data_IF_319235592617
#
_entry.id   IF_319235592617
#
_cell.length_a   1.000
_cell.length_b   1.000
_cell.length_c   1.000
_cell.angle_alpha   90.00
_cell.angle_beta   90.00
_cell.angle_gamma   90.00
#
_symmetry.space_group_name_H-M   'P 1'
#
loop_
_entity.id
_entity.type
_entity.pdbx_description
1 polymer ?
#
# COMPACT_ATOMS: atom_id res chain seq x y z
N UNK A 1 -2.89 19.06 -6.21
CA UNK A 1 -3.40 18.37 -6.81
C UNK A 1 -2.21 18.12 -7.28
N UNK A 2 -1.11 17.11 -6.99
CA UNK A 2 0.51 16.36 -7.87
C UNK A 2 -0.52 16.10 -9.21
N UNK A 3 0.20 16.52 -9.98
CA UNK A 3 0.13 16.14 -11.66
C UNK A 3 1.12 14.91 -11.46
N UNK A 4 0.16 13.52 -10.52
CA UNK A 4 0.72 12.18 -10.98
C UNK A 4 1.16 11.72 -11.98
N UNK A 5 1.66 12.58 -12.93
CA UNK A 5 2.58 12.13 -13.74
C UNK A 5 3.01 10.25 -14.13
N UNK A 6 1.89 9.34 -14.23
CA UNK A 6 2.51 8.10 -13.98
C UNK A 6 3.52 8.37 -15.38
N UNK A 7 5.31 8.17 -14.92
CA UNK A 7 6.26 8.45 -16.34
C UNK A 7 5.56 7.11 -16.75
N UNK A 8 5.30 7.78 -18.72
CA UNK A 8 4.83 6.36 -19.27
C UNK A 8 6.39 5.84 -19.67
N UNK A 9 5.90 4.58 -19.14
CA UNK A 9 7.26 3.65 -19.51
C UNK A 9 7.05 3.32 -20.74
N UNK A 10 8.63 3.06 -21.60
CA UNK A 10 8.30 2.86 -22.64
C UNK A 10 7.74 1.79 -23.54
N UNK A 11 7.59 0.50 -22.64
CA UNK A 11 6.37 -0.07 -23.44
C UNK A 11 4.89 0.41 -23.58
N UNK A 12 4.64 0.82 -22.66
CA UNK A 12 3.25 1.73 -23.15
C UNK A 12 3.36 2.11 -24.37
N UNK A 13 4.46 2.90 -24.59
CA UNK A 13 3.96 3.32 -25.90
C UNK A 13 4.08 2.65 -27.30
N UNK A 14 5.15 1.20 -26.76
CA UNK A 14 5.16 0.25 -27.73
C UNK A 14 4.22 -0.75 -28.18
N UNK A 15 3.16 -0.66 -27.07
CA UNK A 15 2.20 -1.75 -27.24
C UNK A 15 1.06 -1.99 -27.97
N UNK A 16 1.18 -2.44 -28.60
CA UNK A 16 0.53 -2.97 -29.87
C UNK A 16 -1.08 -3.28 -29.82
N UNK A 17 -2.02 -1.97 -30.15
CA UNK A 17 -3.30 -2.20 -28.85
C UNK A 17 -3.84 -3.11 -29.98
N UNK A 18 -3.38 -3.91 -31.37
CA UNK A 18 -4.21 -4.09 -32.02
C UNK A 18 -4.68 -5.85 -31.53
N UNK A 19 -3.11 -6.25 -30.96
CA UNK A 19 -2.97 -7.47 -30.44
C UNK A 19 -3.63 -7.93 -29.14
N UNK A 20 -4.37 -7.08 -28.49
CA UNK A 20 -5.40 -7.19 -27.45
C UNK A 20 -6.90 -8.13 -27.68
N UNK A 21 -7.16 -9.26 -27.71
CA UNK A 21 -8.26 -9.89 -28.17
C UNK A 21 -9.80 -9.13 -27.67
N UNK A 22 -9.83 -7.94 -27.13
CA UNK A 22 -11.23 -7.46 -26.53
C UNK A 22 -10.53 -6.18 -25.45
N UNK A 23 -11.99 -5.54 -25.33
CA UNK A 23 -12.05 -4.37 -24.65
C UNK A 23 -13.34 -4.32 -24.26
N UNK A 24 -13.67 -3.44 -23.23
CA UNK A 24 -12.41 -2.79 -22.06
C UNK A 24 -11.24 -4.30 -21.20
N UNK A 25 -10.16 -4.12 -21.47
CA UNK A 25 -9.07 -4.84 -21.22
C UNK A 25 -7.88 -4.29 -20.18
N UNK A 26 -7.66 -5.06 -18.91
CA UNK A 26 -6.62 -4.63 -18.24
C UNK A 26 -5.64 -5.16 -19.04
N UNK A 27 -4.28 -4.92 -19.54
CA UNK A 27 -3.19 -5.19 -20.01
C UNK A 27 -2.01 -5.09 -18.63
N UNK A 28 -1.56 -6.20 -18.11
CA UNK A 28 -0.48 -6.36 -17.39
C UNK A 28 1.26 -6.42 -17.76
N UNK A 29 1.85 -5.54 -17.76
CA UNK A 29 3.17 -6.34 -18.03
C UNK A 29 3.75 -6.76 -16.79
N UNK A 30 3.98 -8.65 -17.29
CA UNK A 30 4.82 -9.03 -16.50
C UNK A 30 6.57 -8.53 -15.83
N UNK A 31 7.29 -8.56 -16.72
CA UNK A 31 8.36 -7.85 -16.64
C UNK A 31 8.47 -6.50 -15.79
N UNK A 32 8.03 -5.97 -16.25
CA UNK A 32 7.64 -4.47 -15.18
C UNK A 32 6.92 -5.04 -13.94
N UNK A 33 6.57 -5.54 -13.24
CA UNK A 33 6.11 -6.38 -12.40
C UNK A 33 7.52 -6.79 -11.62
N UNK A 34 7.73 -7.91 -12.10
CA UNK A 34 9.01 -8.14 -12.14
C UNK A 34 10.13 -6.94 -11.75
N UNK A 35 10.47 -5.83 -12.64
CA UNK A 35 11.44 -4.89 -12.30
C UNK A 35 10.85 -4.16 -11.20
N UNK A 36 9.78 -3.91 -10.19
CA UNK A 36 9.45 -3.05 -9.56
C UNK A 36 9.35 -3.92 -8.19
N UNK A 37 9.61 -5.26 -8.17
CA UNK A 37 9.24 -6.46 -7.25
C UNK A 37 10.98 -6.58 -7.25
N UNK A 38 12.32 -6.53 -7.89
CA UNK A 38 13.49 -6.25 -7.92
C UNK A 38 13.71 -5.56 -7.22
N UNK A 39 13.60 -4.16 -7.66
CA UNK A 39 13.68 -2.89 -6.64
C UNK A 39 13.39 -2.50 -5.12
N UNK A 40 12.09 -3.41 -4.75
CA UNK A 40 11.52 -3.27 -4.10
C UNK A 40 12.69 -4.63 -2.77
N UNK A 41 13.14 -5.49 -3.56
CA UNK A 41 14.01 -6.75 -2.91
C UNK A 41 15.45 -6.35 -2.78
N UNK A 42 15.95 -5.17 -3.42
CA UNK A 42 17.39 -4.39 -3.59
C UNK A 42 17.13 -3.51 -2.28
N UNK A 43 16.05 -2.53 -2.20
CA UNK A 43 15.71 -2.12 -0.59
C UNK A 43 16.23 -3.25 0.65
N UNK A 44 15.10 -3.78 0.49
CA UNK A 44 15.23 -5.33 1.35
C UNK A 44 16.38 -5.72 1.70
N UNK A 45 17.25 -6.14 1.09
CA UNK A 45 18.84 -6.64 0.84
C UNK A 45 19.83 -5.62 1.62
N UNK A 46 19.38 -4.24 1.10
CA UNK A 46 20.77 -3.78 1.46
C UNK A 46 20.27 -3.07 2.95
N UNK A 47 19.05 -2.82 3.39
CA UNK A 47 18.27 -2.30 4.77
C UNK A 47 18.53 -3.02 5.70
N UNK A 48 18.23 -4.46 5.12
CA UNK A 48 17.78 -5.30 6.44
C UNK A 48 15.97 -5.24 6.89
N UNK A 49 15.40 -4.32 6.25
CA UNK A 49 14.12 -4.67 6.30
C UNK A 49 13.53 -5.05 5.56
N UNK A 50 12.12 -5.79 6.00
CA UNK A 50 11.39 -7.08 5.34
C UNK A 50 10.23 -6.15 4.60
N UNK A 51 10.13 -6.54 3.17
CA UNK A 51 8.94 -5.93 2.71
C UNK A 51 7.99 -6.90 1.92
N UNK A 52 6.71 -6.37 2.14
CA UNK A 52 5.37 -7.20 2.29
C UNK A 52 4.58 -6.66 0.68
N UNK A 53 4.20 -7.32 0.08
CA UNK A 53 3.21 -6.84 -0.47
C UNK A 53 1.70 -6.28 -0.30
N UNK A 54 1.81 -5.43 -0.27
CA UNK A 54 0.27 -5.01 0.32
C UNK A 54 -0.97 -4.40 -0.75
N UNK A 55 -1.74 -5.91 -0.32
CA UNK A 55 -3.10 -6.34 -1.11
C UNK A 55 -3.96 -5.29 -1.13
N UNK A 56 -4.49 -4.66 -0.80
CA UNK A 56 -5.17 -3.19 -0.91
C UNK A 56 -5.09 -2.79 -1.98
N UNK A 57 -3.34 -2.25 -2.12
CA UNK A 57 -3.24 -1.76 -3.62
C UNK A 57 -3.26 -2.44 -5.06
N UNK A 58 -3.17 -3.60 -4.87
CA UNK A 58 -2.33 -4.87 -6.03
C UNK A 58 -2.74 -6.04 -5.86
N UNK A 59 -4.10 -6.99 -6.13
CA UNK A 59 -4.50 -8.25 -5.67
C UNK A 59 -4.40 -9.34 -7.07
N UNK A 60 -4.14 -8.72 -8.12
CA UNK A 60 -3.83 -9.87 -9.20
C UNK A 60 -3.11 -11.02 -9.06
N UNK A 61 -3.96 -12.35 -9.08
CA UNK A 61 -3.60 -13.14 -8.43
C UNK A 61 -1.98 -14.02 -9.10
N UNK A 62 -1.82 -13.83 -10.42
CA UNK A 62 -1.32 -13.95 -11.67
C UNK A 62 0.28 -13.26 -11.70
N UNK A 63 -0.08 -12.20 -11.18
CA UNK A 63 1.17 -11.18 -10.76
C UNK A 63 1.83 -11.26 -9.11
N UNK A 64 1.17 -11.61 -8.16
CA UNK A 64 1.38 -11.71 -7.30
C UNK A 64 2.41 -13.03 -6.64
N UNK A 65 2.45 -14.50 -8.13
CA UNK A 65 3.52 -15.04 -7.97
C UNK A 65 4.25 -14.69 -8.09
N UNK A 66 4.92 -14.02 -9.18
CA UNK A 66 6.26 -13.46 -9.63
C UNK A 66 6.71 -12.16 -8.54
N UNK A 67 5.59 -11.37 -7.86
CA UNK A 67 6.25 -10.69 -6.81
C UNK A 67 6.35 -11.61 -5.20
N UNK A 68 5.82 -12.86 -5.05
CA UNK A 68 5.94 -13.66 -4.30
C UNK A 68 7.60 -14.10 -4.01
N UNK A 69 7.87 -14.15 -4.89
CA UNK A 69 9.64 -14.77 -4.69
C UNK A 69 10.47 -13.72 -5.02
N UNK A 70 10.64 -12.23 -4.59
CA UNK A 70 11.25 -11.45 -4.22
C UNK A 70 10.86 -10.92 -2.98
N UNK A 71 9.79 -11.30 -2.44
CA UNK A 71 9.63 -10.26 -1.36
C UNK A 71 9.78 -10.59 0.43
N UNK A 72 9.33 -11.03 1.04
CA UNK A 72 9.27 -11.41 2.58
C UNK A 72 8.05 -11.78 2.77
N UNK A 73 7.17 -11.41 2.49
CA UNK A 73 5.39 -11.74 2.97
C UNK A 73 4.23 -10.84 1.98
N UNK A 74 2.95 -11.32 2.42
CA UNK A 74 1.96 -10.31 2.11
C UNK A 74 1.71 -9.41 3.20
N UNK A 75 0.54 -8.19 3.26
CA UNK A 75 0.44 -7.44 3.97
C UNK A 75 -1.24 -7.66 3.37
N UNK A 76 -1.92 -7.96 4.34
CA UNK A 76 -3.71 -8.00 3.91
C UNK A 76 -4.52 -7.68 5.02
N UNK A 77 -5.61 -7.49 4.70
CA UNK A 77 -6.64 -6.47 5.63
C UNK A 77 -7.95 -7.15 5.45
N UNK A 78 -8.19 -8.70 5.39
CA UNK A 78 -9.38 -8.99 5.04
C UNK A 78 -8.89 -10.74 5.53
N UNK A 79 -10.08 -11.90 5.56
CA UNK A 79 -9.94 -13.29 5.53
C UNK A 79 -9.63 -13.23 4.03
N UNK A 80 -10.43 -12.94 3.04
CA UNK A 80 -10.06 -13.18 1.46
C UNK A 80 -8.93 -13.12 1.38
N UNK A 81 -8.43 -11.56 1.73
CA UNK A 81 -7.11 -11.17 0.98
C UNK A 81 -5.89 -12.08 1.64
N UNK A 82 -6.14 -12.73 3.14
CA UNK A 82 -5.40 -13.72 3.60
C UNK A 82 -5.43 -15.16 3.29
N UNK A 83 -6.40 -15.69 2.39
CA UNK A 83 -6.73 -17.27 1.98
C UNK A 83 -5.97 -16.72 0.90
N UNK A 84 -5.97 -15.64 -0.09
CA UNK A 84 -5.48 -15.45 -1.04
C UNK A 84 -3.72 -15.23 -1.32
N UNK A 85 -3.63 -15.05 0.19
CA UNK A 85 -1.97 -14.94 0.15
C UNK A 85 -1.78 -16.47 0.54
N UNK A 86 -2.19 -17.22 1.35
CA UNK A 86 -1.81 -18.89 1.41
C UNK A 86 -2.05 -19.50 0.54
N UNK A 87 -2.64 -19.15 -0.45
CA UNK A 87 -3.01 -19.48 -1.69
C UNK A 87 -1.84 -19.53 -3.07
N UNK A 88 -1.31 -18.02 -2.75
CA UNK A 88 -0.42 -18.17 -4.02
C UNK A 88 1.23 -18.35 -3.30
N UNK A 89 1.18 -18.62 -1.99
CA UNK A 89 2.56 -19.29 -1.25
C UNK A 89 3.14 -18.02 -0.33
N UNK A 90 2.65 -17.25 -0.31
CA UNK A 90 3.52 -16.28 0.56
C UNK A 90 4.49 -16.85 1.70
N UNK A 91 5.61 -16.22 1.68
CA UNK A 91 6.16 -17.24 3.44
C UNK A 91 5.71 -16.27 4.75
N UNK A 92 5.45 -15.10 4.31
CA UNK A 92 4.61 -14.39 5.48
C UNK A 92 3.10 -14.12 5.63
N UNK A 93 2.73 -13.75 6.25
CA UNK A 93 1.08 -13.18 6.24
C UNK A 93 0.70 -12.42 7.56
N UNK A 94 1.08 -10.54 7.10
CA UNK A 94 0.72 -9.89 8.14
C UNK A 94 -0.84 -9.33 7.86
N UNK A 95 -1.46 -9.39 9.28
CA UNK A 95 -3.21 -8.67 8.76
C UNK A 95 -3.31 -7.53 9.62
N UNK A 96 -4.17 -6.84 9.21
CA UNK A 96 -4.93 -5.46 9.98
C UNK A 96 -5.63 -5.24 9.18
N UNK A 97 -6.89 -5.16 9.88
CA UNK A 97 -8.12 -4.67 10.37
C UNK A 97 -8.65 -3.71 11.27
N UNK A 98 -9.18 -2.45 10.88
CA UNK A 98 -9.88 -1.17 11.30
C UNK A 98 -10.64 -2.11 12.63
N UNK A 99 -11.40 -3.40 12.68
CA UNK A 99 -12.01 -3.98 13.39
C UNK A 99 -11.98 -5.81 13.09
N UNK A 100 -11.69 -6.23 14.28
CA UNK A 100 -12.13 -7.99 14.28
C UNK A 100 -13.60 -8.30 14.44
N UNK A 101 -14.32 -8.62 13.97
CA UNK A 101 -14.68 -10.08 14.28
C UNK A 101 -14.13 -11.09 14.98
N UNK A 102 -14.80 -11.78 16.47
CA UNK A 102 -14.07 -13.20 16.48
C UNK A 102 -14.43 -14.20 15.59
N UNK A 103 -14.97 -14.13 14.58
CA UNK A 103 -14.63 -15.39 13.50
C UNK A 103 -13.81 -14.79 12.78
N UNK A 104 -13.64 -13.44 12.07
CA UNK A 104 -12.55 -13.35 11.19
C UNK A 104 -11.02 -13.42 11.81
N UNK A 105 -10.99 -13.03 13.38
CA UNK A 105 -10.00 -13.16 13.83
C UNK A 105 -9.54 -14.53 13.77
N UNK A 106 -10.39 -15.38 14.40
CA UNK A 106 -10.44 -16.99 14.66
C UNK A 106 -9.54 -17.51 13.43
N UNK A 107 -10.22 -17.37 11.91
CA UNK A 107 -9.92 -17.82 10.90
C UNK A 107 -8.43 -16.98 10.64
N UNK A 108 -8.26 -15.97 10.61
CA UNK A 108 -7.02 -14.92 10.39
C UNK A 108 -6.09 -15.71 10.92
N UNK A 109 -6.20 -16.08 12.00
CA UNK A 109 -4.97 -16.28 13.06
C UNK A 109 -4.73 -17.68 12.60
N UNK A 110 -5.15 -18.34 11.81
CA UNK A 110 -4.60 -20.19 11.27
C UNK A 110 -3.48 -19.48 10.26
N UNK A 111 -3.76 -18.25 9.30
CA UNK A 111 -2.83 -18.10 8.40
C UNK A 111 -1.78 -16.84 8.46
N UNK A 112 -2.36 -16.33 9.19
CA UNK A 112 -1.45 -15.06 9.94
C UNK A 112 -0.44 -15.16 10.59
N UNK A 113 0.90 -14.94 10.13
CA UNK A 113 1.97 -14.59 11.58
C UNK A 113 1.91 -13.57 12.09
N UNK A 114 1.38 -12.35 11.47
CA UNK A 114 1.36 -11.18 12.39
C UNK A 114 -0.26 -10.89 12.29
N UNK A 115 -0.62 -9.98 13.36
CA UNK A 115 -2.03 -9.44 13.37
C UNK A 115 -1.91 -8.37 14.28
N UNK A 116 -2.32 -7.03 13.57
CA UNK A 116 -2.07 -6.27 14.09
C UNK A 116 -4.12 -5.67 14.33
N UNK A 117 -3.73 -5.24 15.60
CA UNK A 117 -4.80 -4.37 16.40
C UNK A 117 -4.90 -3.45 16.66
N UNK A 118 -6.47 -2.89 15.75
CA UNK A 118 -6.24 -1.31 15.67
C UNK A 118 -6.31 -0.26 16.60
N UNK A 119 -6.73 -1.31 18.15
CA UNK A 119 -7.11 -0.37 19.30
C UNK A 119 -6.65 -1.06 20.34
N UNK A 120 -6.72 -0.25 21.75
CA UNK A 120 -6.09 -1.26 22.71
C UNK A 120 -7.25 -1.82 23.22
N UNK A 121 -8.44 -1.43 22.86
CA UNK A 121 -9.77 -2.31 23.55
C UNK A 121 -10.35 -3.47 22.87
N UNK A 122 -9.82 -3.92 21.30
CA UNK A 122 -9.63 -4.68 20.10
C UNK A 122 -8.60 -5.96 21.30
N UNK A 123 -7.26 -5.11 21.07
CA UNK A 123 -6.04 -5.98 21.64
C UNK A 123 -6.88 -6.54 23.26
N UNK A 124 -6.88 -6.27 23.91
CA UNK A 124 -7.20 -6.46 25.27
C UNK A 124 -8.38 -7.55 25.48
N UNK A 125 -9.34 -7.35 24.43
CA UNK A 125 -10.82 -8.11 24.29
C UNK A 125 -10.42 -9.21 23.76
N UNK A 126 -10.05 -9.14 21.88
CA UNK A 126 -9.39 -10.36 21.56
C UNK A 126 -7.97 -11.06 20.89
N UNK A 127 -7.31 -9.76 21.42
CA UNK A 127 -5.71 -10.56 21.09
C UNK A 127 -5.68 -11.70 21.90
N UNK A 128 -5.59 -12.07 23.00
CA UNK A 128 -5.48 -12.96 23.45
C UNK A 128 -6.13 -14.74 22.22
N UNK A 129 -6.69 -13.99 21.95
CA UNK A 129 -7.56 -15.31 20.70
C UNK A 129 -6.55 -16.15 19.76
N UNK A 130 -5.60 -14.45 18.83
CA UNK A 130 -5.11 -15.08 18.19
C UNK A 130 -3.37 -15.19 18.38
N UNK A 131 -3.14 -14.28 19.35
CA UNK A 131 -1.67 -15.28 20.80
C UNK A 131 -1.71 -16.86 20.23
N UNK A 132 -3.37 -17.35 21.22
CA UNK A 132 -3.06 -18.75 21.16
C UNK A 132 -2.48 -19.27 20.21
N UNK A 133 -2.55 -19.18 19.16
CA UNK A 133 -2.90 -19.78 18.01
C UNK A 133 -1.00 -19.14 17.27
N UNK A 134 -0.45 -18.36 17.61
CA UNK A 134 1.01 -18.54 17.45
C UNK A 134 1.37 -17.46 16.90
N UNK A 135 -0.01 -16.61 16.62
CA UNK A 135 0.32 -15.11 15.80
C UNK A 135 1.04 -14.20 16.77
N UNK A 136 2.06 -13.56 16.13
CA UNK A 136 2.99 -12.19 16.75
C UNK A 136 1.53 -11.39 16.82
N UNK A 137 1.76 -10.18 17.93
CA UNK A 137 0.39 -9.17 18.40
C UNK A 137 1.13 -8.18 17.94
N UNK A 138 0.23 -7.62 17.16
CA UNK A 138 1.19 -5.67 17.06
C UNK A 138 -0.13 -4.65 17.44
N UNK A 139 0.01 -3.79 17.10
CA UNK A 139 -0.67 -2.96 17.82
C UNK A 139 -0.64 -1.79 16.74
N UNK A 140 -1.61 -0.78 15.89
CA UNK A 140 -1.66 0.16 14.78
C UNK A 140 -1.75 1.58 16.05
N UNK A 141 -0.45 2.06 15.78
CA UNK A 141 -0.32 3.68 16.53
C UNK A 141 -0.71 4.78 15.73
N UNK A 142 -1.31 5.42 16.48
CA UNK A 142 -1.74 6.83 15.60
C UNK A 142 -0.70 7.87 16.45
N UNK A 143 0.45 8.23 15.37
CA UNK A 143 1.58 9.25 15.72
C UNK A 143 0.78 10.71 16.02
N UNK A 144 -0.08 10.95 15.35
CA UNK A 144 -0.91 12.31 15.25
C UNK A 144 -0.41 13.12 14.19
N UNK A 145 0.57 12.56 13.33
CA UNK A 145 1.61 13.43 11.96
C UNK A 145 0.81 12.87 10.72
N UNK A 146 0.33 14.30 10.00
CA UNK A 146 0.17 14.78 8.95
C UNK A 146 0.99 14.80 7.82
N UNK A 147 0.54 13.91 6.94
CA UNK A 147 1.65 13.93 5.90
C UNK A 147 1.01 13.90 4.29
N UNK A 148 -0.41 13.49 4.33
CA UNK A 148 -1.09 13.51 3.25
C UNK A 148 -1.96 14.43 3.22
N UNK A 149 -2.30 15.16 1.72
CA UNK A 149 -2.71 16.99 1.70
C UNK A 149 -4.13 16.55 1.95
N UNK A 150 -4.87 15.56 1.55
CA UNK A 150 -6.33 14.91 1.00
C UNK A 150 -6.92 14.91 2.05
N UNK A 151 -7.56 14.95 3.56
CA UNK A 151 -7.99 14.75 4.59
C UNK A 151 -8.66 13.62 4.47
N UNK A 152 -9.30 12.68 2.99
CA UNK A 152 -10.23 11.48 3.06
C UNK A 152 -9.03 10.46 2.72
N UNK A 153 -8.17 10.53 2.71
CA UNK A 153 -6.66 9.41 2.74
C UNK A 153 -5.70 9.72 3.78
N UNK A 154 -6.02 10.94 4.78
CA UNK A 154 -4.87 11.10 5.55
C UNK A 154 -5.32 10.46 6.96
N UNK A 155 -4.03 9.11 7.17
CA UNK A 155 -4.85 7.99 8.21
C UNK A 155 -5.00 8.87 9.57
N UNK A 156 -4.05 9.85 9.94
CA UNK A 156 -4.00 10.77 11.02
C UNK A 156 -4.63 11.95 11.13
N UNK A 157 -5.79 12.43 10.53
CA UNK A 157 -6.31 13.32 10.31
C UNK A 157 -7.21 12.96 11.73
N UNK A 158 -7.58 14.95 12.25
CA UNK A 158 -8.44 14.59 13.45
C UNK A 158 -9.58 13.97 13.11
N UNK A 159 -9.51 13.16 14.43
CA UNK A 159 -11.10 11.97 14.16
C UNK A 159 -10.93 10.81 13.80
N UNK A 160 -9.60 10.87 12.84
CA UNK A 160 -9.20 9.50 12.47
C UNK A 160 -9.93 8.21 13.77
N UNK A 161 -9.89 7.16 12.94
CA UNK A 161 -10.71 5.65 13.59
C UNK A 161 -9.04 4.93 13.28
N UNK A 162 -8.28 5.09 12.95
CA UNK A 162 -7.07 4.51 12.60
C UNK A 162 -5.72 4.73 13.81
N UNK A 163 -5.45 3.38 14.26
CA UNK A 163 -4.17 3.16 15.30
C UNK A 163 -4.86 4.01 16.59
N UNK A 164 -4.08 3.67 17.71
CA UNK A 164 -4.39 3.79 19.12
C UNK A 164 -3.03 5.31 19.09
N UNK A 165 -3.96 6.28 19.42
CA UNK A 165 -3.35 7.71 20.39
C UNK A 165 -2.29 7.41 21.36
N UNK A 166 -1.31 7.98 21.54
CA UNK A 166 -0.40 8.01 23.31
C UNK A 166 -1.42 7.50 24.34
N UNK A 167 -2.34 8.28 24.52
CA UNK A 167 -3.11 8.36 25.49
C UNK A 167 -3.74 6.89 25.72
N UNK A 168 -4.09 5.83 25.00
CA UNK A 168 -4.84 4.65 25.09
C UNK A 168 -3.41 3.92 24.87
N UNK A 169 -2.52 4.11 24.95
CA UNK A 169 -1.18 3.23 24.94
C UNK A 169 -0.62 2.60 26.01
N UNK A 170 -1.42 2.61 27.38
CA UNK A 170 -0.54 2.23 28.63
C UNK A 170 0.21 0.80 28.79
N UNK A 171 1.03 0.10 29.98
CA UNK A 171 1.74 -0.62 30.07
C UNK A 171 1.48 -1.70 30.24
N UNK A 172 -0.18 -2.29 30.54
CA UNK A 172 -0.85 -3.43 30.13
C UNK A 172 -0.90 -3.63 28.00
N UNK A 173 -0.84 -2.22 27.59
CA UNK A 173 -0.98 -2.70 26.35
C UNK A 173 0.20 -3.04 26.11
N UNK A 174 1.54 -2.46 26.63
CA UNK A 174 2.71 -2.35 25.79
C UNK A 174 3.48 -3.64 26.03
N UNK A 175 2.71 -4.53 27.46
CA UNK A 175 3.27 -5.27 27.83
C UNK A 175 2.68 -6.72 26.83
N UNK A 176 1.19 -6.37 26.00
CA UNK A 176 0.40 -7.06 25.27
C UNK A 176 0.92 -6.99 23.68
N UNK A 177 1.83 -6.93 23.47
CA UNK A 177 2.03 -6.05 21.81
C UNK A 177 3.69 -7.04 21.98
N UNK A 178 4.08 -7.71 20.61
CA UNK A 178 5.37 -7.82 20.29
C UNK A 178 6.00 -6.53 18.77
N UNK A 179 4.97 -6.10 18.42
CA UNK A 179 5.52 -4.86 17.46
C UNK A 179 4.21 -3.84 17.60
N UNK A 180 4.57 -2.35 16.74
CA UNK A 180 3.86 -1.81 16.53
C UNK A 180 3.73 -1.59 14.87
N UNK A 181 2.91 -0.90 14.17
CA UNK A 181 2.35 -0.62 13.59
C UNK A 181 1.69 1.08 13.06
N UNK A 182 2.48 1.32 11.95
CA UNK A 182 2.57 2.76 11.23
C UNK A 182 2.37 2.64 10.06
N UNK A 183 0.75 3.54 9.61
CA UNK A 183 0.68 4.11 8.18
C UNK A 183 -0.21 5.15 8.12
N UNK A 184 0.53 6.32 7.63
CA UNK A 184 0.38 7.55 7.61
C UNK A 184 0.95 8.35 5.96
N UNK A 185 1.23 7.70 4.44
CA UNK A 185 1.70 7.93 3.70
C UNK A 185 0.83 7.42 2.84
N UNK A 186 0.76 8.06 2.18
CA UNK A 186 0.18 7.83 0.45
C UNK A 186 1.01 8.93 -0.44
N UNK A 187 1.79 8.29 -1.78
CA UNK A 187 2.43 9.02 -2.52
C UNK A 187 3.58 9.81 -1.97
N UNK A 188 4.17 9.53 -1.20
CA UNK A 188 5.14 10.18 -0.52
C UNK A 188 6.44 9.56 -0.69
N UNK A 189 7.39 10.36 -0.55
CA UNK A 189 9.26 10.24 -0.33
C UNK A 189 9.83 9.83 1.25
N UNK A 190 10.62 9.54 0.77
CA UNK A 190 11.35 8.75 1.75
C UNK A 190 11.90 10.14 3.20
N UNK A 191 11.75 11.17 2.75
CA UNK A 191 11.87 12.53 3.73
C UNK A 191 10.65 12.40 4.29
N UNK A 192 9.05 12.14 3.78
CA UNK A 192 8.13 12.14 4.73
C UNK A 192 8.21 10.81 5.80
N UNK A 193 8.53 9.69 5.29
CA UNK A 193 9.19 8.33 6.00
C UNK A 193 9.84 8.83 7.00
N UNK A 194 10.81 9.78 7.05
CA UNK A 194 11.45 10.03 8.50
C UNK A 194 10.88 11.25 9.44
N UNK A 195 10.09 11.81 8.78
CA UNK A 195 9.30 13.32 9.74
C UNK A 195 8.05 11.91 10.21
N UNK A 196 7.79 10.96 9.47
CA UNK A 196 6.77 10.31 10.45
C UNK A 196 7.31 9.30 11.74
N UNK A 197 8.76 9.13 11.50
CA UNK A 197 9.83 8.30 12.90
C UNK A 197 9.59 9.10 13.55
N UNK A 198 10.42 10.71 13.26
CA UNK A 198 11.11 11.22 14.14
C UNK A 198 9.55 11.48 15.28
N UNK A 199 8.32 11.55 14.49
CA UNK A 199 6.82 11.65 15.57
C UNK A 199 6.73 10.92 16.45
N UNK A 200 6.98 9.40 15.68
CA UNK A 200 6.97 8.10 16.78
C UNK A 200 7.67 8.52 17.74
N UNK A 201 8.95 8.25 17.88
CA UNK A 201 9.82 8.19 18.64
C UNK A 201 9.99 9.41 19.30
N UNK A 202 8.98 10.66 19.36
CA UNK A 202 8.78 11.28 20.45
C UNK A 202 8.02 11.02 20.80
N UNK A 203 6.76 10.39 20.84
CA UNK A 203 5.53 10.10 21.02
C UNK A 203 5.61 8.41 21.77
N UNK A 204 6.27 7.59 21.36
CA UNK A 204 6.09 6.44 21.75
C UNK A 204 7.46 5.58 21.57
N UNK A 205 8.85 6.36 22.27
CA UNK A 205 9.85 5.96 22.52
C UNK A 205 9.86 5.05 23.60
N UNK A 206 9.05 4.68 24.38
CA UNK A 206 9.08 3.77 25.46
C UNK A 206 8.28 2.18 25.05
N UNK A 207 7.73 2.69 24.28
CA UNK A 207 7.29 1.11 23.14
C UNK A 207 8.12 0.93 22.18
N UNK A 208 8.83 1.64 21.62
CA UNK A 208 10.22 1.41 20.90
C UNK A 208 10.90 0.25 21.29
N UNK A 209 11.17 1.25 22.59
CA UNK A 209 12.61 0.47 23.37
C UNK A 209 11.85 -1.42 23.74
N UNK A 210 10.66 -2.01 23.93
CA UNK A 210 10.02 -2.92 24.03
C UNK A 210 9.30 -4.05 23.53
N UNK A 211 9.61 -3.54 21.98
CA UNK A 211 8.80 -4.48 21.21
C UNK A 211 9.98 -4.71 20.05
N UNK A 212 9.90 -6.05 19.83
CA UNK A 212 10.55 -6.96 18.52
C UNK A 212 10.33 -6.28 17.20
N UNK A 213 9.36 -5.72 16.46
CA UNK A 213 9.29 -4.86 15.13
C UNK A 213 8.78 -4.07 14.62
N UNK A 214 8.78 -3.37 13.80
CA UNK A 214 8.02 -1.60 13.72
C UNK A 214 7.55 -2.47 12.01
N UNK A 215 6.35 -2.04 11.67
CA UNK A 215 6.09 -1.74 10.61
C UNK A 215 5.69 -0.47 10.61
N UNK A 216 6.22 0.42 9.20
CA UNK A 216 6.36 1.62 8.97
C UNK A 216 5.30 1.65 7.82
N UNK A 217 4.64 0.94 7.32
CA UNK A 217 3.38 1.08 6.47
C UNK A 217 3.62 0.93 5.15
N UNK A 218 2.72 1.19 4.22
CA UNK A 218 2.77 1.71 2.70
C UNK A 218 2.83 3.25 2.72
N UNK A 219 2.54 3.51 1.10
CA UNK A 219 2.26 4.95 0.87
C UNK A 219 4.18 5.57 0.57
N UNK A 220 4.81 4.23 0.42
CA UNK A 220 6.30 4.47 -0.06
C UNK A 220 6.54 4.47 -1.63
N UNK A 221 6.75 5.04 -2.53
CA UNK A 221 6.92 5.16 -3.60
C UNK A 221 8.27 4.82 -4.56
N UNK A 222 8.86 3.53 -3.85
CA UNK A 222 10.24 3.24 -4.63
C UNK A 222 10.03 2.72 -5.12
N UNK A 223 9.42 2.27 -6.13
CA UNK A 223 9.66 1.79 -7.75
C UNK A 223 9.31 3.24 -8.55
N UNK A 224 9.63 4.53 -8.17
CA UNK A 224 9.06 5.55 -8.94
C UNK A 224 10.66 6.28 -9.46
N UNK A 225 11.06 6.68 -10.52
CA UNK A 225 12.54 6.83 -10.89
C UNK A 225 13.23 7.61 -9.92
N UNK A 226 12.41 8.59 -9.53
CA UNK A 226 12.99 9.91 -8.85
C UNK A 226 13.03 9.69 -7.24
N UNK A 227 12.39 8.62 -7.02
CA UNK A 227 12.14 8.09 -5.24
C UNK A 227 13.62 7.81 -4.81
N UNK A 228 14.13 9.01 -3.89
CA UNK A 228 15.40 8.91 -3.01
C UNK A 228 15.65 7.29 -2.05
N UNK A 229 15.86 6.20 -2.63
CA UNK A 229 15.91 4.97 -2.17
C UNK A 229 17.23 4.64 -1.08
N UNK A 230 17.95 5.51 -1.65
CA UNK A 230 19.30 5.77 -0.33
C UNK A 230 19.13 6.22 0.75
N UNK A 231 18.38 7.47 0.70
CA UNK A 231 17.71 7.88 1.83
C UNK A 231 16.44 6.63 2.66
N UNK A 232 15.61 6.10 2.31
CA UNK A 232 15.02 5.13 2.46
C UNK A 232 16.12 4.13 3.17
N UNK A 233 16.81 3.17 2.53
CA UNK A 233 17.96 2.38 3.39
C UNK A 233 18.27 2.69 4.17
N UNK A 234 19.02 4.29 4.15
CA UNK A 234 19.50 4.73 5.51
C UNK A 234 18.57 4.63 6.99
N UNK A 235 17.54 5.51 6.48
CA UNK A 235 16.37 5.46 7.30
C UNK A 235 15.95 3.96 7.85
N UNK A 236 15.54 3.29 7.26
CA UNK A 236 15.66 2.10 7.42
C UNK A 236 16.37 0.89 8.66
N UNK A 237 18.12 1.43 8.19
CA UNK A 237 18.84 0.61 8.87
C UNK A 237 18.84 1.66 10.29
N UNK A 238 19.02 2.82 9.99
CA UNK A 238 18.55 3.46 11.47
C UNK A 238 17.68 3.32 12.38
N UNK A 239 16.22 3.41 12.31
CA UNK A 239 15.30 2.91 12.68
C UNK A 239 15.65 1.17 13.70
N UNK A 240 16.23 0.69 12.52
CA UNK A 240 16.47 -0.66 13.03
C UNK A 240 17.64 -1.06 14.03
N UNK A 241 19.07 -0.17 13.89
CA UNK A 241 20.04 -0.21 14.63
C UNK A 241 19.63 0.54 16.00
N UNK A 242 19.08 1.28 15.92
CA UNK A 242 18.71 2.89 17.00
C UNK A 242 17.63 1.69 18.07
N UNK A 243 16.49 1.39 17.57
CA UNK A 243 15.37 0.60 18.67
C UNK A 243 15.64 -1.10 18.68
N UNK A 244 16.69 -2.18 18.27
CA UNK A 244 17.17 -3.57 18.13
C UNK A 244 15.75 -3.98 17.47
N UNK A 245 15.24 -3.69 16.63
CA UNK A 245 14.05 -3.84 15.88
C UNK A 245 13.83 -4.82 14.52
N UNK A 246 13.31 -5.71 13.83
CA UNK A 246 13.44 -5.74 12.63
C UNK A 246 12.24 -5.57 12.09
N UNK A 247 12.66 -4.31 10.84
CA UNK A 247 11.72 -3.28 10.59
C UNK A 247 11.09 -3.51 9.55
N UNK A 248 9.47 -3.33 9.17
CA UNK A 248 9.06 -3.68 7.85
C UNK A 248 8.30 -2.65 7.37
N UNK A 249 8.13 -2.83 5.57
CA UNK A 249 7.52 -1.88 5.12
C UNK A 249 6.52 -2.84 4.10
N UNK A 250 5.18 -1.85 3.94
CA UNK A 250 4.14 -2.95 2.98
C UNK A 250 3.78 -1.90 1.80
N UNK A 251 4.77 -1.93 0.64
CA UNK A 251 4.04 -0.92 0.15
C UNK A 251 3.08 -1.99 -0.87
N UNK A 252 1.74 -1.21 -1.48
CA UNK A 252 0.99 -1.29 -2.71
C UNK A 252 1.54 -1.00 -3.86
N UNK A 253 0.80 0.16 -4.32
CA UNK A 253 1.27 0.73 -5.18
C UNK A 253 2.57 0.55 -6.15
N UNK A 254 3.43 0.93 -5.15
CA UNK A 254 4.75 0.75 -5.53
C UNK A 254 4.86 -0.83 -6.34
N UNK A 255 4.37 -1.53 -5.90
CA UNK A 255 4.49 -3.31 -6.40
C UNK A 255 3.93 -3.34 -8.00
N UNK A 256 2.92 -1.94 -8.25
CA UNK A 256 2.16 -2.60 -9.52
C UNK A 256 2.20 -1.24 -10.61
N UNK A 257 2.43 0.22 -9.56
CA UNK A 257 3.01 1.76 -10.84
C UNK A 257 3.71 1.90 -11.66
N UNK A 258 2.93 1.46 -12.67
CA UNK A 258 3.70 1.57 -14.60
C UNK A 258 3.62 0.28 -15.12
N UNK A 259 3.13 -0.43 -14.83
CA UNK A 259 2.92 -2.07 -15.06
C UNK A 259 1.74 -2.78 -15.84
N UNK A 260 0.71 -1.48 -15.81
CA UNK A 260 -0.56 -2.12 -16.59
C UNK A 260 -1.30 -0.66 -17.18
N UNK A 261 -2.21 -0.77 -18.02
CA UNK A 261 -3.17 0.16 -19.12
C UNK A 261 -4.28 -0.44 -19.10
N UNK A 262 -5.37 0.54 -19.36
CA UNK A 262 -6.70 0.27 -19.34
C UNK A 262 -6.75 0.08 -20.64
N UNK A 263 -6.98 -1.14 -22.06
CA UNK A 263 -7.42 -0.58 -23.08
C UNK A 263 -8.94 0.08 -23.08
N UNK A 264 -9.55 0.65 -23.84
CA UNK A 264 -11.06 1.24 -24.15
C UNK A 264 -11.29 1.52 -25.90
N UNK A 265 -12.35 1.01 -26.54
CA UNK A 265 -12.53 1.23 -27.90
C UNK A 265 -13.45 2.48 -27.69
N UNK A 266 -13.87 2.83 -28.52
CA UNK A 266 -14.74 4.22 -28.74
C UNK A 266 -15.65 3.52 -29.69
N UNK A 267 -16.79 3.70 -29.17
CA UNK A 267 -18.09 3.32 -29.74
C UNK A 267 -18.77 4.11 -30.49
N UNK A 268 -19.14 5.66 -29.87
CA UNK A 268 -19.66 6.38 -30.49
C UNK A 268 -18.76 7.44 -30.48
N UNK A 269 -19.00 8.64 -31.52
CA UNK A 269 -18.68 10.04 -31.93
C UNK A 269 -20.03 10.53 -31.55
N UNK A 270 -20.84 11.52 -30.66
CA UNK A 270 -21.60 12.49 -30.60
C UNK A 270 -21.15 13.73 -30.61
N UNK A 271 -21.49 14.86 -31.27
CA UNK A 271 -21.97 16.03 -31.09
C UNK A 271 -23.00 16.66 -30.68
N UNK A 272 -22.53 17.63 -29.35
CA UNK A 272 -23.76 18.31 -28.35
C UNK A 272 -22.86 19.60 -28.66
N UNK A 273 -23.88 20.96 -29.39
CA UNK A 273 -23.20 22.10 -29.14
C UNK A 273 -21.42 22.27 -29.84
N UNK A 274 -20.93 23.10 -29.22
CA UNK A 274 -19.26 22.86 -29.36
C UNK A 274 -18.62 21.76 -29.13
N UNK A 275 -18.86 20.81 -28.31
CA UNK A 275 -18.74 19.30 -27.55
C UNK A 275 -18.34 18.33 -28.69
N UNK A 276 -17.29 18.03 -28.92
CA UNK A 276 -17.73 16.42 -28.89
C UNK A 276 -17.55 15.33 -28.32
N UNK A 277 -18.34 14.21 -27.97
CA UNK A 277 -19.11 13.26 -26.58
C UNK A 277 -18.03 12.11 -27.70
N UNK A 278 -17.07 12.17 -26.55
CA UNK A 278 -16.53 10.13 -27.02
C UNK A 278 -17.20 9.18 -26.41
N UNK A 279 -17.67 8.51 -26.88
CA UNK A 279 -18.19 7.21 -25.72
C UNK A 279 -17.51 5.84 -26.29
N UNK A 280 -17.24 5.71 -24.67
CA UNK A 280 -16.04 4.39 -24.62
C UNK A 280 -16.87 2.88 -23.82
N UNK A 281 -16.53 1.87 -24.40
CA UNK A 281 -17.00 1.00 -23.81
C UNK A 281 -16.60 0.69 -22.42
N UNK A 282 -15.81 1.56 -22.04
CA UNK A 282 -15.15 1.80 -20.38
C UNK A 282 -16.01 2.72 -19.81
N UNK A 283 -16.26 2.66 -18.16
CA UNK A 283 -16.63 3.07 -17.00
C UNK A 283 -16.10 3.61 -16.17
N UNK A 284 -15.78 5.28 -15.91
CA UNK A 284 -15.16 5.53 -14.81
C UNK A 284 -15.40 4.84 -13.57
N UNK A 285 -16.87 4.97 -12.89
CA UNK A 285 -17.35 4.65 -12.18
C UNK A 285 -17.46 3.07 -11.37
N UNK A 286 -17.08 2.44 -12.99
CA UNK A 286 -16.90 0.76 -12.71
C UNK A 286 -15.60 0.53 -13.13
N UNK A 287 -14.81 0.97 -13.61
CA UNK A 287 -13.31 0.22 -14.16
C UNK A 287 -12.49 1.68 -13.64
N UNK A 288 -12.10 2.69 -13.22
CA UNK A 288 -11.77 3.81 -12.75
C UNK A 288 -12.06 4.61 -11.39
N UNK A 289 -12.97 4.30 -10.69
CA UNK A 289 -13.40 4.77 -9.46
C UNK A 289 -12.95 5.87 -8.90
N UNK A 290 -11.54 5.61 -8.55
CA UNK A 290 -11.04 6.80 -8.20
C UNK A 290 -11.25 7.69 -8.52
N UNK A 291 -10.80 7.38 -10.41
CA UNK A 291 -11.22 9.09 -11.05
C UNK A 291 -12.09 10.12 -10.60
N UNK A 292 -13.19 9.34 -9.81
CA UNK A 292 -14.45 10.23 -9.90
C UNK A 292 -14.38 10.69 -7.82
N UNK A 293 -13.56 9.22 -6.69
CA UNK A 293 -13.62 9.79 -5.56
C UNK A 293 -12.44 10.87 -5.44
N UNK A 294 -10.89 10.72 -6.20
CA UNK A 294 -9.93 11.81 -5.81
C UNK A 294 -10.29 12.11 -7.05
N UNK A 295 -11.00 13.43 -7.76
CA UNK A 295 -11.14 14.06 -8.85
C UNK A 295 -9.54 14.27 -9.54
N UNK A 296 -8.93 12.96 -10.17
CA UNK A 296 -7.66 13.06 -11.05
C UNK A 296 -8.43 12.82 -12.71
N UNK A 297 -7.90 13.46 -13.57
CA UNK A 297 -8.18 13.28 -15.38
C UNK A 297 -7.16 11.91 -15.23
N UNK A 298 -7.11 11.09 -15.56
CA UNK A 298 -7.18 9.63 -16.20
C UNK A 298 -6.02 10.45 -17.58
N UNK A 299 -4.86 9.47 -17.34
CA UNK A 299 -3.65 9.71 -18.62
C UNK A 299 -4.56 9.07 -19.78
N UNK A 300 -4.37 9.37 -20.47
CA UNK A 300 -4.68 8.97 -22.02
C UNK A 300 -3.43 8.96 -22.93
N UNK A 301 -2.57 7.52 -22.75
CA UNK A 301 -1.64 7.71 -23.99
C UNK A 301 -1.91 8.75 -25.65
N UNK A 302 -0.49 9.55 -25.80
CA UNK A 302 -0.87 10.22 -27.23
C UNK A 302 -2.25 11.60 -26.59
N UNK A 303 -2.72 11.63 -25.64
CA UNK A 303 -3.65 12.46 -25.23
C UNK A 303 -3.15 14.03 -25.20
N UNK A 304 -3.45 15.11 -25.47
CA UNK A 304 -2.85 16.54 -25.12
C UNK A 304 -3.80 16.90 -23.88
N UNK A 305 -3.24 18.18 -23.11
CA UNK A 305 -4.17 18.99 -22.45
C UNK A 305 -4.77 20.04 -22.98
N UNK A 306 -6.08 20.51 -22.11
CA UNK A 306 -6.51 21.70 -23.05
C UNK A 306 -5.83 22.61 -24.15
N UNK A 307 -6.00 23.03 -25.27
CA UNK A 307 -5.30 23.54 -26.15
C UNK A 307 -4.35 23.30 -26.20
N UNK A 308 -3.45 22.40 -26.33
CA UNK A 308 -2.59 21.37 -26.51
C UNK A 308 -3.07 20.68 -27.86
N UNK A 309 -3.68 20.21 -28.89
CA UNK A 309 -4.05 20.21 -29.85
C UNK A 309 -5.48 21.25 -30.84
N UNK A 310 -5.34 20.80 -32.08
CA UNK A 310 -7.12 21.42 -32.53
C UNK A 310 -8.35 21.00 -31.54
N UNK A 311 -8.23 19.73 -30.95
CA UNK A 311 -9.67 19.11 -30.58
C UNK A 311 -9.27 19.12 -29.21
N UNK A 312 -8.42 19.50 -27.95
CA UNK A 312 -7.99 19.41 -26.88
C UNK A 312 -8.63 20.62 -25.99
#
# INVERSE_FOLDING_TARGET
MSDAIITLRPWMAQLDVSAVPCSPCWVIDQDEIAANARQLADVQARSGARVLAAFKGFANPQSLRIVRDHLAGAAVSSLHEAQLAAEIGFAEIHAYAPAWSAADLDAVAELADHIVMNSSGQLQRLGGRARRRGASMGLRINPEHREVEVPLYDPCAPGSRLGAVREHVDETVIAAIDGIHIHNLCELGADAAARTVAAVEARFADVLERVDWVNLGGGHHVTRPEYDREALVSLLRAVADRWNVQVYIEPGEAVAIGCGVLIATVLELSKNRDVTNVILDVSATAHMPDTLEMPYRPHIIGAGLPGEHPHT
#
